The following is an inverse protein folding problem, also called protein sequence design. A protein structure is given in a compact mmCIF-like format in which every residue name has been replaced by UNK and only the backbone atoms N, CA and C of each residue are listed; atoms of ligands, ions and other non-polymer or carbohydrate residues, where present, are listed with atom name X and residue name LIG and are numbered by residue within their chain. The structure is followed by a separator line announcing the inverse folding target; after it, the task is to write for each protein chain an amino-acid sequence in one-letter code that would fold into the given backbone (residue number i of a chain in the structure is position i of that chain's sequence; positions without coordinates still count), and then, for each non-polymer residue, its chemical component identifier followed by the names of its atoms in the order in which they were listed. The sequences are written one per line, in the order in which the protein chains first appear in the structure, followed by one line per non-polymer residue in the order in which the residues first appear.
data_IF_599039021763
#
_entry.id   IF_599039021763
#
_cell.length_a   1.000
_cell.length_b   1.000
_cell.length_c   1.000
_cell.angle_alpha   90.00
_cell.angle_beta   90.00
_cell.angle_gamma   90.00
#
_symmetry.space_group_name_H-M   'P 1'
#
loop_
_entity.id
_entity.type
_entity.pdbx_description
1 polymer ?
#
# COMPACT_ATOMS: atom_id res chain seq x y z
N UNK A 1 -24.24 31.06 28.15
CA UNK A 1 -24.02 30.74 26.94
C UNK A 1 -23.89 29.21 26.84
N UNK A 2 -24.50 28.64 26.23
CA UNK A 2 -24.55 26.85 26.27
C UNK A 2 -24.00 26.76 24.78
N UNK A 3 -22.88 26.25 25.15
CA UNK A 3 -21.67 25.49 23.62
C UNK A 3 -22.53 24.20 23.35
N UNK A 4 -23.14 24.47 22.43
CA UNK A 4 -23.90 22.77 21.93
C UNK A 4 -22.75 22.23 21.06
N UNK A 5 -22.16 21.74 21.62
CA UNK A 5 -20.64 20.60 20.63
C UNK A 5 -21.89 19.42 19.49
N UNK A 6 -22.49 20.18 18.67
CA UNK A 6 -23.02 19.14 17.37
C UNK A 6 -21.87 17.99 17.68
N UNK A 7 -21.52 17.10 17.84
CA UNK A 7 -20.92 16.05 17.88
C UNK A 7 -21.46 15.54 16.38
N UNK A 8 -21.06 15.88 15.25
CA UNK A 8 -21.47 15.38 13.99
C UNK A 8 -20.12 14.28 13.79
N UNK A 9 -21.18 13.39 14.53
CA UNK A 9 -20.27 11.82 13.86
C UNK A 9 -20.48 11.63 12.60
N UNK A 10 -18.67 12.02 12.19
CA UNK A 10 -18.28 11.71 10.54
C UNK A 10 -18.82 10.23 10.77
N UNK A 11 -19.87 9.81 10.18
CA UNK A 11 -19.99 8.43 9.37
C UNK A 11 -18.59 8.14 8.85
N UNK A 12 -17.74 7.85 8.95
CA UNK A 12 -16.96 7.15 9.17
C UNK A 12 -16.87 5.89 7.90
N UNK A 13 -17.82 6.84 6.67
CA UNK A 13 -18.33 6.00 5.13
C UNK A 13 -16.55 4.71 5.09
N UNK A 14 -17.20 3.25 5.45
CA UNK A 14 -16.66 2.26 4.89
C UNK A 14 -15.89 2.55 4.19
N UNK A 15 -14.27 2.99 4.00
CA UNK A 15 -13.60 3.43 3.42
C UNK A 15 -13.27 2.23 2.68
N UNK A 16 -13.42 2.21 1.25
CA UNK A 16 -13.29 1.77 0.57
C UNK A 16 -11.74 0.76 0.57
N UNK A 17 -11.90 -0.30 1.00
CA UNK A 17 -10.13 -1.07 1.84
C UNK A 17 -9.54 -0.65 0.95
N UNK A 18 -8.37 0.21 1.50
CA UNK A 18 -7.62 0.79 0.30
C UNK A 18 -6.60 -0.33 -0.73
N UNK A 19 -6.59 0.12 -1.34
CA UNK A 19 -6.15 -0.97 -2.58
C UNK A 19 -4.83 -1.51 -1.93
N UNK A 20 -3.91 -0.65 -1.69
CA UNK A 20 -2.85 -0.98 -0.88
C UNK A 20 -3.15 -2.41 0.06
N UNK A 21 -4.15 -2.00 1.16
CA UNK A 21 -4.68 -2.87 2.49
C UNK A 21 -4.75 -4.29 1.64
N UNK A 22 -5.42 -4.30 0.69
CA UNK A 22 -6.08 -5.46 0.04
C UNK A 22 -4.57 -5.99 -0.70
N UNK A 23 -4.17 -5.55 -1.39
CA UNK A 23 -2.71 -5.95 -1.76
C UNK A 23 -1.52 -6.52 -0.68
N UNK A 24 -1.37 -5.95 0.13
CA UNK A 24 -1.00 -6.34 1.05
C UNK A 24 -1.61 -7.25 2.23
N UNK A 25 -2.66 -7.44 1.85
CA UNK A 25 -2.99 -8.84 2.57
C UNK A 25 -2.95 -10.30 1.77
N UNK A 26 -3.13 -9.85 0.47
CA UNK A 26 -2.93 -11.16 -0.64
C UNK A 26 -1.29 -11.20 -0.65
N UNK A 27 -0.44 -10.64 -0.65
CA UNK A 27 0.89 -10.75 -0.30
C UNK A 27 1.72 -11.20 0.95
N UNK A 28 0.90 -10.82 2.09
CA UNK A 28 1.23 -11.26 3.46
C UNK A 28 1.78 -12.20 3.39
N UNK A 29 1.84 -13.60 2.43
CA UNK A 29 2.98 -14.68 3.12
C UNK A 29 3.99 -14.28 2.05
N UNK A 30 4.60 -13.82 1.49
CA UNK A 30 5.47 -13.02 0.72
C UNK A 30 6.15 -12.08 1.41
N UNK A 31 6.05 -10.98 2.25
CA UNK A 31 6.40 -10.40 3.21
C UNK A 31 6.25 -11.19 4.07
N UNK A 32 6.17 -12.25 4.48
CA UNK A 32 6.21 -12.97 5.94
C UNK A 32 8.02 -13.88 5.67
N UNK A 33 7.60 -14.13 4.41
CA UNK A 33 8.68 -15.24 3.74
C UNK A 33 10.05 -14.02 3.49
N UNK A 34 10.14 -13.09 3.37
CA UNK A 34 11.25 -11.92 3.17
C UNK A 34 11.31 -11.05 4.23
N UNK A 35 10.78 -11.66 5.70
CA UNK A 35 11.03 -10.76 6.77
C UNK A 35 10.57 -9.79 6.87
N UNK A 36 9.36 -9.47 6.67
CA UNK A 36 8.75 -7.73 6.69
C UNK A 36 7.80 -8.15 7.64
N UNK A 37 7.75 -6.69 8.54
CA UNK A 37 6.25 -6.84 8.83
C UNK A 37 5.30 -5.93 8.06
N UNK A 38 4.17 -7.34 8.63
CA UNK A 38 2.65 -6.85 8.09
C UNK A 38 1.87 -6.13 8.63
N UNK A 39 0.65 -5.49 8.39
CA UNK A 39 -0.01 -4.97 8.85
C UNK A 39 0.03 -3.14 8.50
N UNK A 40 -1.81 -2.84 8.97
CA UNK A 40 -1.37 -0.71 8.36
C UNK A 40 -0.39 -0.31 8.83
N UNK A 41 -0.14 0.40 8.36
CA UNK A 41 1.31 1.14 8.88
C UNK A 41 2.50 0.30 8.67
N UNK A 42 2.76 -0.70 8.71
CA UNK A 42 3.51 -1.78 8.56
C UNK A 42 5.06 -1.63 7.15
N UNK A 43 5.89 -2.31 7.57
CA UNK A 43 6.62 -2.46 6.22
C UNK A 43 6.39 -2.60 5.38
N UNK A 44 5.54 -3.85 5.11
CA UNK A 44 4.88 -4.12 3.90
C UNK A 44 3.76 -3.13 3.14
N UNK A 45 3.16 -2.57 4.60
CA UNK A 45 2.48 -1.55 3.62
C UNK A 45 2.84 -0.11 2.84
N UNK A 46 3.55 0.00 3.54
CA UNK A 46 4.46 1.23 3.09
C UNK A 46 5.39 0.96 1.68
N UNK A 47 5.77 -0.09 1.32
CA UNK A 47 6.71 -0.23 0.31
C UNK A 47 5.08 -0.56 -0.75
N UNK A 48 4.01 -1.37 -0.54
CA UNK A 48 2.73 -1.43 -1.31
C UNK A 48 2.41 -0.29 -1.94
N UNK A 49 2.39 0.77 -0.91
CA UNK A 49 1.72 2.08 -0.98
C UNK A 49 2.63 2.91 -1.75
N UNK A 50 4.35 2.81 -2.12
CA UNK A 50 4.98 3.48 -2.62
C UNK A 50 5.15 3.17 -3.77
N UNK A 51 4.62 1.72 -4.44
CA UNK A 51 4.71 1.10 -5.99
C UNK A 51 3.61 1.58 -6.31
N UNK A 52 2.27 1.74 -5.44
CA UNK A 52 1.07 1.43 -6.12
C UNK A 52 0.53 2.67 -6.19
N UNK A 53 0.89 3.86 -5.45
CA UNK A 53 0.20 5.09 -5.31
C UNK A 53 1.49 5.65 -6.01
N UNK A 54 2.77 5.79 -5.99
CA UNK A 54 4.11 6.63 -6.12
C UNK A 54 4.29 6.31 -7.47
N UNK A 55 4.47 5.14 -7.70
CA UNK A 55 4.71 4.80 -9.03
C UNK A 55 3.89 4.44 -10.13
N UNK A 56 2.79 3.73 -9.78
CA UNK A 56 1.69 3.41 -10.66
C UNK A 56 0.40 4.56 -11.01
N UNK A 57 -0.03 4.97 -9.84
CA UNK A 57 -1.11 6.20 -9.31
C UNK A 57 -0.37 7.48 -9.84
N UNK A 58 0.77 7.80 -9.54
CA UNK A 58 1.03 9.23 -9.13
C UNK A 58 2.50 9.75 -10.54
N UNK A 59 2.93 8.25 -10.93
CA UNK A 59 4.18 8.21 -11.70
C UNK A 59 5.42 9.53 -11.23
N UNK A 60 5.70 9.64 -10.07
CA UNK A 60 6.33 10.30 -9.49
C UNK A 60 7.93 9.67 -8.50
N UNK A 61 7.64 8.77 -8.72
CA UNK A 61 8.86 7.38 -8.68
C UNK A 61 9.32 6.40 -9.60
N UNK A 62 9.93 6.09 -10.09
CA UNK A 62 10.25 4.44 -10.29
C UNK A 62 10.43 3.77 -9.75
N UNK A 63 10.12 2.19 -10.64
CA UNK A 63 10.51 1.23 -9.54
C UNK A 63 12.09 1.10 -9.47
N UNK A 64 13.18 2.05 -9.95
CA UNK A 64 14.16 1.51 -9.86
C UNK A 64 14.39 2.54 -8.52
N UNK A 65 13.47 3.73 -8.14
CA UNK A 65 14.34 4.26 -6.80
C UNK A 65 13.35 3.71 -6.04
N UNK A 66 12.49 2.72 -5.83
CA UNK A 66 11.85 2.39 -4.79
C UNK A 66 12.77 1.20 -4.94
N UNK A 67 13.62 0.22 -5.32
CA UNK A 67 14.34 -0.51 -5.43
C UNK A 67 15.71 -0.19 -4.50
N UNK A 68 16.20 0.94 -4.98
CA UNK A 68 17.15 1.85 -3.75
C UNK A 68 16.96 1.84 -2.27
N UNK A 69 15.55 2.45 -2.34
CA UNK A 69 15.29 2.74 -0.71
C UNK A 69 14.84 1.77 -0.22
N UNK A 70 14.28 -0.05 -1.04
CA UNK A 70 14.32 -0.93 0.29
C UNK A 70 15.42 -1.59 -0.50
N UNK A 71 16.61 -1.95 -0.04
CA UNK A 71 17.84 -2.70 -0.24
C UNK A 71 17.32 -4.47 -0.09
N UNK A 72 16.40 -5.07 0.14
CA UNK A 72 16.14 -6.39 0.30
C UNK A 72 16.45 -7.44 -1.16
N UNK A 73 16.80 -8.68 -0.56
CA UNK A 73 17.03 -9.80 -1.41
C UNK A 73 16.27 -10.04 -2.10
N UNK A 74 15.06 -9.87 -1.76
CA UNK A 74 13.38 -10.47 -2.50
C UNK A 74 12.25 -9.13 -2.95
N UNK A 75 13.51 -7.86 -2.72
CA UNK A 75 12.65 -6.76 -3.49
C UNK A 75 12.27 -6.86 -4.50
N UNK A 76 12.57 -7.25 -5.67
CA UNK A 76 12.32 -7.79 -7.24
C UNK A 76 11.40 -8.28 -7.18
N UNK A 77 11.04 -9.07 -6.67
CA UNK A 77 9.95 -10.35 -6.33
C UNK A 77 8.63 -9.94 -5.99
N UNK A 78 9.29 -9.51 -4.43
CA UNK A 78 7.88 -8.59 -4.27
C UNK A 78 7.16 -7.28 -5.30
N UNK A 79 8.10 -6.76 -5.96
CA UNK A 79 7.67 -5.16 -6.29
C UNK A 79 6.65 -5.68 -7.74
N UNK A 80 7.12 -7.17 -8.45
CA UNK A 80 6.27 -7.47 -9.34
C UNK A 80 5.16 -7.79 -8.48
N UNK A 81 4.84 -9.22 -8.25
CA UNK A 81 3.68 -9.41 -7.51
C UNK A 81 2.91 -8.45 -7.43
N UNK A 82 3.25 -6.78 -6.36
CA UNK A 82 2.33 -6.05 -6.43
C UNK A 82 1.73 -5.45 -7.54
N UNK A 83 2.97 -5.00 -8.47
CA UNK A 83 2.39 -4.65 -9.96
C UNK A 83 1.36 -5.71 -10.60
N UNK A 84 1.07 -6.39 -10.70
CA UNK A 84 1.00 -8.15 -10.88
C UNK A 84 -0.56 -7.83 -10.72
N UNK A 85 -1.03 -7.70 -8.87
CA UNK A 85 -2.19 -7.41 -8.86
C UNK A 85 -2.50 -5.91 -8.49
N UNK A 86 -1.81 -5.12 -8.68
CA UNK A 86 -2.57 -3.61 -9.27
C UNK A 86 -3.07 -3.44 -10.79
N UNK A 87 -2.10 -4.14 -11.59
CA UNK A 87 -2.82 -4.32 -12.75
C UNK A 87 -4.11 -4.99 -13.09
N UNK A 88 -4.35 -6.31 -11.93
CA UNK A 88 -5.15 -7.12 -12.16
C UNK A 88 -6.45 -6.22 -11.73
N UNK A 89 -5.59 -5.17 -10.76
CA UNK A 89 -7.36 -3.93 -10.31
C UNK A 89 -7.53 -3.28 -11.34
N UNK A 90 -6.81 -2.65 -12.16
CA UNK A 90 -6.88 -2.08 -13.02
C UNK A 90 -6.01 -0.62 -12.94
N UNK A 91 -4.79 -0.53 -12.15
CA UNK A 91 -4.10 0.14 -11.39
C UNK A 91 -2.88 0.65 -12.41
N UNK A 92 -2.74 1.05 -12.99
CA UNK A 92 -1.15 2.08 -14.11
C UNK A 92 -1.96 1.52 -15.86
N UNK A 93 -3.06 1.92 -15.36
CA UNK A 93 -2.48 2.44 -17.53
C UNK A 93 -1.88 4.04 -18.03
#
# INVERSE_FOLDING_TARGET
MTWNFKSSKVEVKDAPLCVVDEIERQLEPLFKKAGMRTGHGSEAHRLVSEVVIKVLQERKETIDDVKRKWNLKEVDEIIREIEAEARRRGLGS
#
